data_IF_755451359788
#
_entry.id   IF_755451359788
#
_cell.length_a   1.000
_cell.length_b   1.000
_cell.length_c   1.000
_cell.angle_alpha   90.00
_cell.angle_beta   90.00
_cell.angle_gamma   90.00
#
_symmetry.space_group_name_H-M   'P 1'
#
loop_
_entity.id
_entity.type
_entity.pdbx_description
1 polymer ?
#
# COMPACT_ATOMS: atom_id res chain seq x y z
N UNK A 1 4.65 -16.90 5.70
CA UNK A 1 5.98 -15.98 5.62
C UNK A 1 6.88 -15.25 5.38
N UNK A 2 7.30 -16.44 4.27
CA UNK A 2 8.63 -16.10 3.22
C UNK A 2 7.72 -14.79 2.09
N UNK A 3 6.53 -14.55 1.57
CA UNK A 3 6.06 -13.80 0.97
C UNK A 3 5.99 -12.19 1.35
N UNK A 4 5.84 -12.19 2.47
CA UNK A 4 5.83 -11.03 3.39
C UNK A 4 7.01 -10.15 3.60
N UNK A 5 8.53 -11.02 3.47
CA UNK A 5 9.68 -10.51 3.99
C UNK A 5 10.58 -10.03 2.17
N UNK A 6 9.65 -10.84 1.38
CA UNK A 6 9.65 -10.22 -0.27
C UNK A 6 9.02 -8.98 -0.49
N UNK A 7 8.13 -8.69 -0.54
CA UNK A 7 7.10 -8.08 -0.82
C UNK A 7 7.84 -6.90 -0.13
N UNK A 8 8.08 -6.62 1.19
CA UNK A 8 9.06 -5.60 1.75
C UNK A 8 10.13 -4.62 1.10
N UNK A 9 10.78 -5.86 1.18
CA UNK A 9 11.98 -5.63 0.09
C UNK A 9 11.47 -4.94 -1.18
N UNK A 10 10.56 -4.91 -2.05
CA UNK A 10 9.89 -4.55 -3.10
C UNK A 10 9.62 -3.28 -2.93
N UNK A 11 9.11 -3.23 -1.38
CA UNK A 11 8.20 -1.72 -1.09
C UNK A 11 9.56 -0.95 -1.02
N UNK A 12 10.43 -1.70 -0.11
CA UNK A 12 11.21 -0.21 0.61
C UNK A 12 12.32 0.06 -0.87
N UNK A 13 12.38 -0.48 -1.73
CA UNK A 13 13.18 0.14 -2.85
C UNK A 13 12.09 0.78 -3.94
N UNK A 14 11.15 0.87 -4.48
CA UNK A 14 9.64 1.66 -4.93
C UNK A 14 9.78 2.47 -4.13
N UNK A 15 9.55 2.87 -2.79
CA UNK A 15 9.54 3.92 -2.06
C UNK A 15 10.82 4.33 -2.24
N UNK A 16 11.84 4.30 -2.13
CA UNK A 16 13.24 5.02 -1.91
C UNK A 16 13.42 6.05 -3.54
N UNK A 17 12.97 4.64 -4.89
CA UNK A 17 13.15 5.34 -6.08
C UNK A 17 11.89 6.67 -5.75
N UNK A 18 10.47 6.47 -5.48
CA UNK A 18 9.00 7.09 -5.49
C UNK A 18 9.91 8.50 -4.73
N UNK A 19 10.46 8.32 -4.02
CA UNK A 19 10.96 9.63 -2.81
C UNK A 19 12.19 10.21 -3.92
N UNK A 20 12.94 9.60 -4.44
CA UNK A 20 13.86 10.14 -5.09
C UNK A 20 13.05 10.79 -6.62
N UNK A 21 12.10 10.86 -7.20
CA UNK A 21 11.56 10.95 -7.99
C UNK A 21 10.62 11.81 -7.61
N UNK A 22 10.12 12.31 -6.88
CA UNK A 22 8.78 12.95 -5.85
C UNK A 22 7.69 12.63 -6.33
N UNK A 23 7.60 11.57 -6.72
CA UNK A 23 6.03 11.11 -7.32
C UNK A 23 5.58 9.83 -5.89
N UNK A 24 5.70 10.47 -4.71
CA UNK A 24 5.66 9.71 -3.34
C UNK A 24 3.84 9.25 -3.68
N UNK A 25 3.13 10.23 -3.60
CA UNK A 25 1.78 10.18 -3.61
C UNK A 25 1.04 9.86 -4.69
N UNK A 26 1.60 10.16 -6.28
CA UNK A 26 1.14 9.62 -6.83
C UNK A 26 1.14 7.75 -6.78
N UNK A 27 2.47 7.54 -6.78
CA UNK A 27 2.55 6.00 -6.43
C UNK A 27 2.08 5.54 -5.32
N UNK A 28 1.45 6.28 -4.00
CA UNK A 28 0.68 5.43 -3.29
C UNK A 28 -0.93 5.42 -3.51
N UNK A 29 -1.27 6.68 -4.65
CA UNK A 29 -2.84 6.62 -4.91
C UNK A 29 -2.63 5.78 -6.30
N UNK A 30 -1.86 4.97 -7.04
CA UNK A 30 -2.01 3.85 -7.77
C UNK A 30 -2.09 2.72 -7.29
N UNK A 31 -1.10 2.42 -6.05
CA UNK A 31 -1.44 1.19 -5.03
C UNK A 31 -2.36 1.51 -4.18
N UNK A 32 -3.29 2.11 -4.23
CA UNK A 32 -4.32 2.11 -3.18
C UNK A 32 -5.61 1.56 -4.36
N UNK A 33 -5.48 2.12 -5.78
CA UNK A 33 -6.62 1.78 -6.16
C UNK A 33 -5.91 -0.03 -6.56
N UNK A 34 -4.60 0.04 -6.76
CA UNK A 34 -4.54 -1.60 -7.53
C UNK A 34 -4.56 -2.57 -5.76
N UNK A 35 -4.53 -2.28 -4.76
CA UNK A 35 -5.30 -2.52 -3.59
C UNK A 35 -6.80 -2.61 -3.71
N UNK A 36 -7.60 -1.88 -3.87
CA UNK A 36 -9.30 -1.84 -4.10
C UNK A 36 -9.30 -2.59 -4.95
N UNK A 37 -8.83 -2.88 -6.32
CA UNK A 37 -9.00 -3.88 -7.44
C UNK A 37 -9.02 -4.77 -6.84
N UNK A 38 -7.81 -5.15 -5.78
CA UNK A 38 -7.57 -6.72 -5.80
C UNK A 38 -8.43 -7.45 -4.13
N UNK A 39 -9.61 -6.33 -3.90
CA UNK A 39 -11.04 -7.06 -3.05
C UNK A 39 -11.50 -7.60 -3.94
N UNK A 40 -11.69 -7.45 -5.48
CA UNK A 40 -12.35 -8.41 -6.42
C UNK A 40 -11.90 -9.54 -6.07
N UNK A 41 -12.63 -10.97 -5.84
CA UNK A 41 -12.34 -12.26 -5.40
C UNK A 41 -11.01 -12.81 -7.04
N UNK A 42 -12.39 -12.44 -8.02
CA UNK A 42 -11.80 -12.84 -9.23
C UNK A 42 -10.28 -12.49 -10.02
N UNK A 43 -10.40 -11.33 -9.65
CA UNK A 43 -9.11 -10.46 -9.71
C UNK A 43 -7.83 -11.23 -9.26
N UNK A 44 -8.32 -11.13 -7.29
CA UNK A 44 -7.39 -11.86 -6.97
C UNK A 44 -7.05 -13.22 -6.75
N UNK A 45 -7.96 -13.99 -7.30
CA UNK A 45 -7.89 -15.37 -8.21
C UNK A 45 -7.00 -15.81 -9.05
N UNK A 46 -7.03 -14.72 -10.50
CA UNK A 46 -6.77 -14.69 -11.56
C UNK A 46 -5.06 -14.31 -11.15
N UNK A 47 -4.59 -13.41 -10.03
CA UNK A 47 -3.25 -13.39 -9.94
C UNK A 47 -2.29 -14.60 -9.53
N UNK A 48 -3.08 -15.46 -8.58
CA UNK A 48 -2.83 -16.35 -7.67
C UNK A 48 -2.57 -17.58 -8.58
N UNK A 49 -3.39 -17.64 -9.34
CA UNK A 49 -3.54 -18.97 -9.96
C UNK A 49 -2.49 -19.01 -11.03
N UNK A 50 -1.88 -20.46 -10.71
CA UNK A 50 -0.77 -20.87 -11.96
C UNK A 50 -1.33 -21.25 -12.59
N UNK A 51 -2.53 -21.68 -13.13
CA UNK A 51 -3.20 -22.09 -14.56
C UNK A 51 -3.18 -20.84 -15.38
N UNK A 52 -3.02 -19.86 -15.20
CA UNK A 52 -2.84 -18.51 -15.97
C UNK A 52 -1.48 -18.37 -16.47
N UNK A 53 -1.19 -18.32 -17.91
CA UNK A 53 0.59 -18.43 -18.21
C UNK A 53 1.03 -16.52 -17.62
N UNK A 54 1.76 -16.60 -17.27
CA UNK A 54 2.33 -15.21 -16.66
C UNK A 54 2.45 -13.96 -17.73
N UNK A 55 2.34 -14.32 -19.00
CA UNK A 55 1.88 -13.60 -20.02
C UNK A 55 1.17 -13.13 -20.11
N UNK A 56 -0.33 -13.46 -20.12
CA UNK A 56 -1.43 -13.68 -19.80
C UNK A 56 -1.59 -12.36 -19.17
N UNK A 57 -1.08 -12.89 -18.09
CA UNK A 57 -1.65 -11.54 -16.69
C UNK A 57 -0.34 -10.15 -16.62
N UNK A 58 0.37 -10.33 -17.65
CA UNK A 58 0.98 -9.34 -17.86
C UNK A 58 0.22 -8.36 -18.69
N UNK A 59 -0.16 -8.66 -19.53
CA UNK A 59 -1.07 -8.36 -20.35
C UNK A 59 -2.32 -8.26 -20.02
N UNK A 60 -3.18 -8.83 -19.14
CA UNK A 60 -4.18 -7.96 -18.38
C UNK A 60 -3.59 -7.12 -17.40
N UNK A 61 -2.81 -6.96 -16.67
CA UNK A 61 -2.08 -5.66 -16.14
C UNK A 61 -1.87 -4.52 -16.95
N UNK A 62 -1.03 -4.75 -17.63
CA UNK A 62 -0.89 -3.81 -18.89
C UNK A 62 -2.44 -3.12 -19.21
N UNK A 63 -3.21 -3.89 -19.64
CA UNK A 63 -4.44 -3.26 -20.18
C UNK A 63 -5.39 -2.30 -19.07
N UNK A 64 -5.15 -2.73 -18.16
CA UNK A 64 -6.42 -2.30 -16.93
C UNK A 64 -5.52 -0.86 -16.60
N UNK A 65 -4.07 -1.05 -16.61
CA UNK A 65 -3.34 0.06 -15.67
C UNK A 65 -2.86 0.87 -16.25
N UNK A 66 -2.49 0.69 -17.84
CA UNK A 66 -1.71 1.22 -18.66
C UNK A 66 -2.18 2.40 -18.67
N UNK A 67 -1.80 3.92 -19.35
CA UNK A 67 -2.07 5.46 -19.01
C UNK A 67 -3.22 5.89 -17.63
N UNK A 68 -3.19 4.67 -16.55
CA UNK A 68 -3.75 5.44 -15.39
C UNK A 68 -2.96 5.21 -13.88
N UNK A 69 -1.70 4.64 -13.97
CA UNK A 69 -1.01 4.87 -13.43
C UNK A 69 0.51 5.28 -13.60
N UNK A 70 0.78 6.34 -12.15
CA UNK A 70 2.19 6.05 -13.31
C UNK A 70 3.50 5.59 -13.64
N UNK A 71 4.30 6.28 -14.16
CA UNK A 71 4.76 4.74 -15.04
C UNK A 71 6.26 3.78 -14.38
N UNK A 72 6.46 4.54 -12.37
CA UNK A 72 7.10 4.10 -11.47
C UNK A 72 5.80 2.59 -11.42
N UNK A 73 4.64 2.51 -11.38
CA UNK A 73 3.75 1.23 -10.64
C UNK A 73 4.17 0.55 -11.79
N UNK A 74 3.97 1.32 -13.17
CA UNK A 74 3.89 0.14 -13.99
C UNK A 74 5.52 -0.60 -14.22
N UNK A 75 5.99 -0.06 -14.29
CA UNK A 75 7.16 -0.53 -14.13
C UNK A 75 7.94 -1.70 -12.92
N UNK A 76 7.85 -1.18 -11.84
CA UNK A 76 7.20 -2.70 -10.84
C UNK A 76 6.30 -3.44 -11.00
N UNK A 77 5.18 -3.40 -11.77
CA UNK A 77 4.18 -4.43 -12.56
C UNK A 77 5.00 -5.42 -13.27
N UNK A 78 6.07 -4.50 -14.30
CA UNK A 78 6.71 -5.41 -15.24
C UNK A 78 7.93 -5.52 -14.77
N UNK A 79 8.68 -5.59 -13.61
CA UNK A 79 9.31 -6.47 -13.09
C UNK A 79 8.98 -7.77 -12.25
N UNK A 80 7.60 -7.53 -11.51
CA UNK A 80 7.25 -8.16 -11.09
C UNK A 80 6.61 -9.60 -12.02
N UNK A 81 6.36 -9.21 -12.93
CA UNK A 81 5.44 -10.13 -13.81
C UNK A 81 6.40 -10.84 -14.42
N UNK A 82 7.39 -10.01 -15.03
CA UNK A 82 8.60 -10.69 -15.44
C UNK A 82 9.86 -11.80 -15.24
N UNK A 83 9.73 -11.79 -13.35
CA UNK A 83 9.93 -12.62 -12.29
C UNK A 83 8.87 -13.56 -11.91
N UNK A 84 7.95 -14.12 -12.27
CA UNK A 84 6.63 -14.77 -11.92
C UNK A 84 6.73 -14.34 -10.65
N UNK A 85 6.53 -13.13 -10.08
CA UNK A 85 6.33 -12.58 -8.50
C UNK A 85 4.78 -11.71 -8.58
N UNK A 86 4.25 -12.16 -9.65
CA UNK A 86 2.90 -11.56 -9.87
C UNK A 86 1.70 -11.83 -8.21
N UNK A 87 1.82 -12.95 -7.59
CA UNK A 87 1.26 -13.18 -6.41
C UNK A 87 1.18 -12.20 -5.28
N UNK A 88 2.64 -11.71 -5.39
CA UNK A 88 2.85 -10.81 -4.12
C UNK A 88 2.34 -9.03 -4.47
N UNK A 89 1.74 -9.20 -5.74
CA UNK A 89 1.41 -7.47 -5.78
C UNK A 89 0.57 -7.18 -4.83
N UNK A 90 -0.55 -7.85 -4.82
CA UNK A 90 -1.73 -7.48 -3.32
C UNK A 90 -1.04 -7.28 -2.26
N UNK A 91 0.15 -8.34 -1.54
CA UNK A 91 0.84 -7.88 -0.66
C UNK A 91 1.87 -6.59 -0.58
N UNK A 92 2.31 -6.45 -1.86
CA UNK A 92 3.22 -4.88 -2.47
C UNK A 92 2.22 -3.74 -2.02
N UNK A 93 0.81 -3.90 -2.47
CA UNK A 93 0.16 -2.70 -2.38
C UNK A 93 -0.07 -2.14 -0.97
N UNK A 94 -0.43 -3.49 -0.43
CA UNK A 94 -0.85 -3.01 1.45
C UNK A 94 0.30 -3.04 2.37
N UNK A 95 1.34 -2.98 1.55
CA UNK A 95 2.91 -2.91 2.68
C UNK A 95 2.92 -1.25 2.61
N UNK A 96 2.83 -1.10 0.96
CA UNK A 96 3.46 -0.05 0.51
C UNK A 96 2.55 1.15 1.62
N UNK A 97 1.10 1.16 1.89
CA UNK A 97 0.32 2.17 2.65
C UNK A 97 1.33 2.05 3.70
N UNK A 98 1.46 0.90 4.24
CA UNK A 98 2.00 1.26 5.62
C UNK A 98 3.41 1.65 5.77
N UNK A 99 4.35 1.41 4.76
CA UNK A 99 5.62 2.09 4.35
C UNK A 99 5.48 3.79 4.07
N UNK A 100 4.46 3.74 3.22
CA UNK A 100 3.96 5.20 3.06
C UNK A 100 3.44 6.01 4.69
N UNK A 101 3.16 5.67 5.27
CA UNK A 101 2.36 6.02 6.49
C UNK A 101 3.70 6.36 7.20
N UNK A 102 4.75 5.17 7.77
CA UNK A 102 6.39 5.27 7.93
C UNK A 102 6.62 6.35 7.94
N UNK A 103 6.81 6.29 6.38
CA UNK A 103 7.51 7.78 5.67
C UNK A 103 6.81 9.16 6.00
N UNK A 104 5.71 8.76 6.25
CA UNK A 104 5.28 10.09 6.38
C UNK A 104 5.22 10.81 8.06
N UNK A 105 5.71 9.83 9.03
CA UNK A 105 5.34 9.87 10.02
C UNK A 105 3.58 9.60 10.77
N UNK A 106 2.93 8.93 10.05
CA UNK A 106 1.51 8.85 10.71
C UNK A 106 1.53 7.58 10.81
N UNK A 107 1.41 7.92 12.76
CA UNK A 107 1.40 6.41 13.29
C UNK A 107 -0.38 6.05 12.90
N UNK A 108 -0.61 4.95 13.22
CA UNK A 108 -1.98 4.80 13.29
C UNK A 108 -2.20 4.19 15.16
N UNK A 109 -2.99 5.02 15.75
CA UNK A 109 -3.19 4.64 17.08
C UNK A 109 -5.08 4.69 17.44
N UNK A 110 -5.09 3.40 17.70
CA UNK A 110 -6.85 2.52 18.06
C UNK A 110 -7.17 3.48 19.95
N UNK A 111 -8.02 4.21 20.09
CA UNK A 111 -8.52 4.49 21.29
C UNK A 111 -9.85 3.30 20.88
N UNK A 112 -9.94 3.05 22.45
CA UNK A 112 -10.97 2.14 22.61
C UNK A 112 -11.66 2.67 23.81
N UNK A 113 -12.78 3.27 23.67
CA UNK A 113 -13.24 4.01 24.85
C UNK A 113 -14.48 3.43 25.05
N UNK A 114 -15.34 3.45 25.95
CA UNK A 114 -17.06 2.85 26.60
C UNK A 114 -17.48 3.84 26.28
N UNK A 115 -17.59 5.37 26.03
CA UNK A 115 -18.40 6.40 25.85
C UNK A 115 -18.27 6.83 24.21
N UNK A 116 -18.51 7.59 23.43
CA UNK A 116 -18.08 8.56 22.29
C UNK A 116 -17.12 9.55 22.86
N UNK A 117 -16.06 9.61 22.32
CA UNK A 117 -15.22 11.06 22.52
C UNK A 117 -15.61 12.41 21.91
N UNK A 118 -15.87 12.98 22.47
CA UNK A 118 -16.05 14.32 22.48
C UNK A 118 -14.84 15.37 21.49
N UNK A 119 -15.20 15.88 20.56
CA UNK A 119 -14.37 16.49 19.91
C UNK A 119 -13.39 17.21 20.71
N UNK A 120 -13.23 17.97 22.07
CA UNK A 120 -12.33 18.18 21.93
C UNK A 120 -10.95 17.40 22.81
N UNK A 121 -12.24 16.30 23.66
CA UNK A 121 -11.37 15.78 24.25
C UNK A 121 -10.21 14.11 22.92
N UNK A 122 -10.70 14.55 21.56
CA UNK A 122 -9.99 13.69 20.37
C UNK A 122 -8.88 14.53 20.17
N UNK A 123 -8.98 16.02 20.03
CA UNK A 123 -7.84 17.14 19.89
C UNK A 123 -6.72 16.88 20.63
N UNK A 124 -7.08 16.89 22.08
CA UNK A 124 -6.31 16.77 23.50
C UNK A 124 -5.60 15.46 23.55
N UNK A 125 -5.87 13.83 23.12
CA UNK A 125 -5.96 13.23 22.91
C UNK A 125 -4.54 13.05 21.61
N UNK A 126 -4.90 13.35 20.63
CA UNK A 126 -4.31 13.61 19.14
C UNK A 126 -3.08 14.29 19.89
N UNK A 127 -3.05 15.51 20.49
CA UNK A 127 -2.36 16.10 20.64
C UNK A 127 -0.89 15.10 21.97
N UNK A 128 -1.66 14.58 22.81
CA UNK A 128 -0.70 13.33 23.70
C UNK A 128 -0.43 12.49 23.08
N UNK A 129 -0.95 12.08 21.92
CA UNK A 129 -0.35 10.91 21.38
C UNK A 129 0.80 11.41 20.15
N UNK A 130 0.89 12.64 19.54
CA UNK A 130 1.52 13.10 18.84
C UNK A 130 2.59 13.25 19.77
N UNK A 131 2.84 13.56 20.94
CA UNK A 131 4.03 13.96 22.16
C UNK A 131 4.66 12.49 22.39
N UNK A 132 3.77 11.54 22.71
CA UNK A 132 4.29 10.43 22.81
C UNK A 132 5.08 9.64 21.61
N UNK A 133 4.54 9.51 20.45
CA UNK A 133 4.86 8.92 19.62
C UNK A 133 5.90 9.31 18.59
N UNK A 134 6.20 10.65 19.02
CA UNK A 134 7.59 11.24 17.91
C UNK A 134 6.81 11.16 16.65
N UNK A 135 5.65 11.25 15.80
CA UNK A 135 5.28 11.44 14.30
C UNK A 135 4.31 12.13 13.98
N UNK A 136 4.80 12.98 13.23
CA UNK A 136 4.11 13.84 12.61
C UNK A 136 2.85 13.71 12.36
N UNK A 137 2.10 12.94 12.54
CA UNK A 137 0.55 12.53 12.21
C UNK A 137 -0.10 11.58 12.71
N UNK A 138 -1.03 11.41 13.43
CA UNK A 138 -1.42 10.41 13.84
C UNK A 138 -2.99 9.76 13.21
N UNK A 139 -3.77 8.93 12.56
CA UNK A 139 -4.49 8.36 12.12
C UNK A 139 -5.56 7.95 13.46
N UNK A 140 -6.91 8.51 14.05
CA UNK A 140 -7.27 8.18 15.28
C UNK A 140 -8.60 6.76 14.63
N UNK A 141 -8.80 5.41 14.94
CA UNK A 141 -9.30 4.81 14.70
C UNK A 141 -9.93 4.60 16.11
N UNK A 142 -11.20 4.86 15.90
CA UNK A 142 -12.20 4.56 17.37
C UNK A 142 -12.98 3.01 16.77
N UNK A 143 -12.90 2.35 18.13
CA UNK A 143 -13.36 0.86 18.26
C UNK A 143 -14.40 0.69 19.55
#
# INVERSE_FOLDING_TARGET
MSDFRVASRYVKSLLSLAVEQGAVEEVHNDMNLFARTCENKEFAAMLQSPVIPHDKKRIILELLFKGKVHSLTMAIIEILTRKNREPLLSSIAKEFHTAYNEYKGIGKATITTAVPLDAALRAEVEKIVKQLSSKSQVELQEK
#
